data_IF_190739383433
#
_entry.id   IF_190739383433
#
_cell.length_a   1.000
_cell.length_b   1.000
_cell.length_c   1.000
_cell.angle_alpha   90.00
_cell.angle_beta   90.00
_cell.angle_gamma   90.00
#
_symmetry.space_group_name_H-M   'P 1'
#
loop_
_entity.id
_entity.type
_entity.pdbx_description
1 polymer ?
#
# COMPACT_ATOMS: atom_id res chain seq x y z
N UNK A 1 39.91 5.49 23.25
CA UNK A 1 39.71 4.13 23.18
C UNK A 1 38.04 4.01 23.25
N UNK A 2 37.60 4.02 22.11
CA UNK A 2 35.78 3.93 22.13
C UNK A 2 35.39 2.09 21.79
N UNK A 3 34.94 1.94 22.54
CA UNK A 3 34.26 0.47 22.67
C UNK A 3 33.01 0.74 22.01
N UNK A 4 32.64 -0.46 20.67
CA UNK A 4 31.61 -0.59 20.41
C UNK A 4 31.01 -1.58 21.27
N UNK A 5 29.97 -1.25 21.87
CA UNK A 5 28.57 -2.38 22.42
C UNK A 5 28.50 -2.90 21.49
N UNK A 6 27.99 -4.66 20.75
CA UNK A 6 27.57 -5.08 20.21
C UNK A 6 26.24 -5.63 21.03
N UNK A 7 25.06 -4.82 20.58
CA UNK A 7 24.22 -4.95 21.23
C UNK A 7 23.18 -6.72 21.17
N UNK A 8 23.44 -7.65 21.84
CA UNK A 8 22.34 -8.67 21.81
C UNK A 8 20.49 -8.80 21.73
N UNK A 9 20.75 -8.69 20.83
CA UNK A 9 18.92 -8.68 20.71
C UNK A 9 18.18 -10.10 20.96
N UNK A 10 17.91 -10.13 22.30
CA UNK A 10 17.41 -11.61 23.29
C UNK A 10 16.15 -11.48 22.65
N UNK A 11 15.76 -12.18 21.50
CA UNK A 11 14.05 -12.37 21.24
C UNK A 11 13.60 -13.69 22.14
N UNK A 12 12.87 -12.85 23.16
CA UNK A 12 12.18 -13.41 23.69
C UNK A 12 10.56 -13.39 23.71
N UNK A 13 10.35 -14.92 23.71
CA UNK A 13 9.23 -15.61 23.66
C UNK A 13 8.67 -15.97 22.25
N UNK A 14 8.56 -17.59 21.75
CA UNK A 14 7.34 -18.18 22.04
C UNK A 14 7.28 -19.45 22.48
N UNK A 15 7.11 -19.92 23.45
CA UNK A 15 6.12 -20.93 23.79
C UNK A 15 5.23 -21.13 23.17
N UNK A 16 4.88 -22.02 21.85
CA UNK A 16 3.53 -21.52 21.16
C UNK A 16 3.52 -22.57 19.84
N UNK A 17 4.74 -23.83 19.97
CA UNK A 17 4.94 -25.03 18.88
C UNK A 17 4.74 -25.86 20.14
N UNK A 18 3.78 -26.25 20.62
CA UNK A 18 3.55 -27.74 20.88
C UNK A 18 1.63 -27.90 20.72
N UNK A 19 1.51 -27.84 19.33
CA UNK A 19 0.05 -28.06 18.90
C UNK A 19 0.41 -29.44 17.91
N UNK A 20 0.84 -30.48 18.67
CA UNK A 20 0.62 -31.71 17.83
C UNK A 20 -0.88 -31.81 17.50
N UNK A 21 -1.38 -32.39 16.55
CA UNK A 21 -2.69 -33.00 15.87
C UNK A 21 -3.49 -33.19 17.52
N UNK A 22 -5.02 -32.93 17.55
CA UNK A 22 -5.39 -33.47 18.29
C UNK A 22 -6.16 -34.74 18.48
N UNK A 23 -5.53 -35.39 18.96
CA UNK A 23 -5.77 -36.93 19.23
C UNK A 23 -4.94 -37.89 20.24
N UNK A 24 -3.84 -37.49 21.25
CA UNK A 24 -3.33 -37.82 22.28
C UNK A 24 -2.55 -37.07 23.25
N UNK A 25 -2.93 -36.41 24.18
CA UNK A 25 -2.12 -35.73 24.79
C UNK A 25 -2.01 -37.19 26.31
N UNK A 26 -0.48 -37.70 26.51
CA UNK A 26 -0.19 -38.97 27.12
C UNK A 26 0.22 -37.93 28.38
N UNK A 27 0.77 -36.93 28.74
CA UNK A 27 1.08 -36.22 29.59
C UNK A 27 2.80 -36.97 29.86
N UNK A 28 3.10 -37.01 28.84
CA UNK A 28 4.90 -37.11 28.74
C UNK A 28 5.48 -36.24 28.52
N UNK A 29 6.05 -35.65 29.41
CA UNK A 29 7.26 -34.76 29.23
C UNK A 29 8.70 -35.06 28.06
N UNK A 30 8.32 -34.22 27.06
CA UNK A 30 9.33 -34.58 26.40
C UNK A 30 10.35 -34.94 26.87
N UNK A 31 11.15 -35.82 25.37
CA UNK A 31 12.52 -36.17 25.77
C UNK A 31 13.55 -34.79 25.12
N UNK A 32 14.87 -35.10 26.25
CA UNK A 32 15.74 -34.22 26.05
C UNK A 32 15.91 -34.52 24.42
N UNK A 33 15.65 -35.06 23.52
CA UNK A 33 15.85 -35.47 22.48
C UNK A 33 14.98 -34.85 21.17
N UNK A 34 13.83 -34.86 21.99
CA UNK A 34 12.46 -34.42 21.09
C UNK A 34 12.81 -32.99 21.24
N UNK A 35 13.04 -32.31 22.09
CA UNK A 35 13.58 -30.56 22.59
C UNK A 35 14.47 -30.39 21.47
N UNK A 36 15.46 -31.38 21.43
CA UNK A 36 16.81 -30.96 19.92
C UNK A 36 16.20 -31.15 18.53
N UNK A 37 15.25 -31.92 18.50
CA UNK A 37 14.88 -32.35 17.20
C UNK A 37 13.86 -31.00 16.68
N UNK A 38 13.40 -30.79 18.10
CA UNK A 38 12.23 -29.63 17.42
C UNK A 38 13.20 -28.19 17.36
N UNK A 39 14.33 -28.39 18.02
CA UNK A 39 15.46 -27.12 18.33
C UNK A 39 16.14 -27.29 16.32
N UNK A 40 16.30 -28.09 16.20
CA UNK A 40 16.91 -28.14 14.80
C UNK A 40 15.98 -27.78 13.72
N UNK A 41 14.83 -28.33 13.76
CA UNK A 41 13.60 -28.29 12.53
C UNK A 41 13.39 -26.65 13.01
N UNK A 42 13.43 -25.59 13.54
CA UNK A 42 13.28 -24.75 14.15
C UNK A 42 14.69 -23.92 14.20
N UNK A 43 15.45 -24.42 13.78
CA UNK A 43 16.66 -23.41 12.76
C UNK A 43 16.58 -24.17 11.77
N UNK A 44 16.27 -25.22 11.26
CA UNK A 44 16.43 -25.69 9.77
C UNK A 44 15.21 -24.51 9.04
N UNK A 45 14.22 -24.55 9.52
CA UNK A 45 13.09 -23.57 9.08
C UNK A 45 13.26 -22.35 9.01
N UNK A 46 13.93 -21.89 9.67
CA UNK A 46 14.30 -20.05 10.59
C UNK A 46 15.78 -20.17 9.17
N UNK A 47 16.88 -21.12 9.04
CA UNK A 47 17.47 -20.61 7.81
C UNK A 47 17.12 -20.79 6.64
N UNK A 48 16.69 -21.77 5.94
CA UNK A 48 15.69 -21.62 4.92
C UNK A 48 15.06 -20.46 4.52
N UNK A 49 13.70 -19.51 5.58
CA UNK A 49 13.94 -18.50 5.97
C UNK A 49 14.15 -17.25 5.00
N UNK A 50 15.49 -17.25 6.09
CA UNK A 50 16.59 -16.62 5.90
C UNK A 50 17.53 -16.51 4.25
N UNK A 51 17.56 -17.68 4.02
CA UNK A 51 18.62 -17.72 2.93
C UNK A 51 17.85 -18.80 1.53
N UNK A 52 16.65 -18.85 1.55
CA UNK A 52 15.71 -19.49 0.17
C UNK A 52 15.71 -18.57 -0.83
N UNK A 53 15.84 -18.39 -1.78
CA UNK A 53 15.61 -17.44 -2.86
C UNK A 53 14.80 -16.66 -2.71
N UNK A 54 14.56 -15.20 -2.45
CA UNK A 54 13.77 -14.30 -2.44
C UNK A 54 12.97 -14.65 -4.08
N UNK A 55 12.22 -15.17 -4.26
CA UNK A 55 11.18 -15.06 -5.26
C UNK A 55 11.47 -13.92 -6.09
N UNK A 56 11.74 -14.00 -7.47
CA UNK A 56 12.05 -12.94 -7.93
C UNK A 56 10.84 -11.73 -7.95
N UNK A 57 11.80 -10.78 -7.22
CA UNK A 57 10.80 -9.30 -7.02
C UNK A 57 9.59 -9.13 -7.52
N UNK A 58 8.98 -9.41 -6.54
CA UNK A 58 7.07 -9.38 -7.42
C UNK A 58 6.79 -7.92 -7.97
N UNK A 59 7.08 -8.57 -9.22
CA UNK A 59 6.67 -7.13 -10.19
C UNK A 59 5.42 -6.49 -10.08
N UNK A 60 5.69 -5.21 -9.28
CA UNK A 60 4.51 -4.48 -8.89
C UNK A 60 3.76 -4.67 -9.78
N UNK A 61 2.45 -5.25 -9.70
CA UNK A 61 1.34 -4.91 -10.33
C UNK A 61 0.98 -3.88 -10.61
N UNK A 62 0.96 -3.21 -11.78
CA UNK A 62 0.31 -1.30 -12.08
C UNK A 62 -1.08 -1.30 -11.47
N UNK A 63 -1.19 0.18 -10.45
CA UNK A 63 -1.81 0.06 -9.23
C UNK A 63 -3.14 0.08 -9.71
N UNK A 64 -4.41 -0.67 -9.67
CA UNK A 64 -5.06 -0.39 -9.61
C UNK A 64 -5.26 1.22 -9.52
N UNK A 65 -5.60 1.40 -10.79
CA UNK A 65 -6.04 2.97 -11.06
C UNK A 65 -7.17 3.86 -10.08
N UNK A 66 -7.88 5.04 -10.08
CA UNK A 66 -8.90 5.29 -10.28
C UNK A 66 -9.78 4.11 -10.40
N UNK A 67 -11.04 3.64 -10.33
CA UNK A 67 -11.54 3.05 -10.14
C UNK A 67 -12.51 3.15 -11.92
N UNK A 68 -12.36 2.42 -12.82
CA UNK A 68 -13.27 2.68 -14.10
C UNK A 68 -14.46 2.91 -14.36
N UNK A 69 -14.95 2.65 -13.02
CA UNK A 69 -16.39 2.89 -12.28
C UNK A 69 -16.78 4.81 -13.00
N UNK A 70 -18.21 4.74 -13.96
CA UNK A 70 -18.54 6.29 -14.17
C UNK A 70 -17.66 7.52 -14.51
N UNK A 71 -16.66 6.91 -15.25
CA UNK A 71 -15.93 7.94 -15.83
C UNK A 71 -14.86 8.61 -14.84
N UNK A 72 -14.79 7.99 -13.81
CA UNK A 72 -13.91 8.87 -12.71
C UNK A 72 -11.98 8.80 -13.23
N UNK A 73 -11.61 7.86 -13.34
CA UNK A 73 -10.81 7.49 -14.49
C UNK A 73 -10.21 8.73 -15.26
N UNK A 74 -11.23 9.04 -16.42
CA UNK A 74 -11.29 9.79 -17.43
C UNK A 74 -10.88 11.51 -16.79
N UNK A 75 -11.80 11.27 -15.66
CA UNK A 75 -11.54 12.48 -14.90
C UNK A 75 -10.20 12.78 -13.83
N UNK A 76 -9.60 11.81 -13.58
CA UNK A 76 -8.59 12.21 -12.52
C UNK A 76 -7.15 11.97 -13.84
N UNK A 77 -7.49 11.69 -15.12
CA UNK A 77 -6.58 11.64 -15.72
C UNK A 77 -6.39 13.81 -16.29
N UNK A 78 -7.83 13.93 -16.61
CA UNK A 78 -8.28 15.46 -16.35
C UNK A 78 -7.40 16.66 -15.40
N UNK A 79 -7.68 15.89 -13.95
CA UNK A 79 -6.98 16.56 -13.32
C UNK A 79 -5.55 16.87 -12.76
N UNK A 80 -4.50 15.49 -13.26
CA UNK A 80 -3.60 15.54 -13.61
C UNK A 80 -2.78 16.27 -14.55
N UNK A 81 -3.89 16.78 -15.46
CA UNK A 81 -3.33 17.64 -16.64
C UNK A 81 -3.79 19.16 -15.91
N UNK A 82 -4.70 19.56 -16.09
CA UNK A 82 -5.47 20.74 -15.30
C UNK A 82 -5.49 21.42 -14.20
N UNK A 83 -5.26 20.61 -13.32
CA UNK A 83 -4.79 20.56 -11.67
C UNK A 83 -6.64 20.97 -11.32
N UNK A 84 -8.11 21.12 -12.21
CA UNK A 84 -9.06 21.23 -11.89
C UNK A 84 -9.82 19.68 -11.59
N UNK A 85 -10.08 19.09 -10.38
CA UNK A 85 -10.83 17.84 -10.41
C UNK A 85 -12.67 18.30 -10.89
N UNK A 86 -12.78 17.56 -11.49
CA UNK A 86 -14.30 17.85 -11.81
C UNK A 86 -15.21 17.04 -11.28
N UNK A 87 -16.40 17.44 -11.44
CA UNK A 87 -17.89 16.62 -10.98
C UNK A 87 -18.25 15.79 -12.00
N UNK A 88 -18.12 14.37 -11.78
CA UNK A 88 -18.14 13.04 -12.61
C UNK A 88 -20.15 12.81 -12.37
N UNK A 89 -20.61 12.94 -13.88
CA UNK A 89 -22.10 12.73 -13.74
C UNK A 89 -22.09 11.08 -13.90
N UNK A 90 -22.88 10.32 -13.26
CA UNK A 90 -23.24 8.90 -13.12
C UNK A 90 -24.93 9.14 -13.48
N UNK A 91 -25.27 7.59 -14.10
CA UNK A 91 -27.28 7.76 -14.48
C UNK A 91 -27.87 7.90 -13.39
N UNK A 92 -27.18 7.35 -12.29
CA UNK A 92 -27.66 7.15 -11.05
C UNK A 92 -27.70 9.04 -10.00
N UNK A 93 -26.47 9.55 -10.63
CA UNK A 93 -26.11 10.80 -9.61
C UNK A 93 -25.16 11.30 -10.03
N UNK A 94 -24.29 12.14 -9.04
CA UNK A 94 -22.94 12.63 -8.96
C UNK A 94 -21.75 12.14 -8.01
N UNK A 95 -20.54 11.92 -8.66
CA UNK A 95 -19.26 11.51 -8.10
C UNK A 95 -18.46 12.77 -8.08
N UNK A 96 -18.63 13.19 -6.94
CA UNK A 96 -17.72 14.92 -6.61
C UNK A 96 -16.29 14.56 -6.09
N UNK A 97 -15.44 15.85 -6.41
CA UNK A 97 -13.92 15.49 -6.33
C UNK A 97 -14.09 15.90 -4.47
N UNK A 98 -13.88 15.40 -3.87
CA UNK A 98 -13.07 15.74 -2.37
C UNK A 98 -11.91 16.81 -2.28
N UNK A 99 -12.64 17.66 -1.71
CA UNK A 99 -11.75 18.79 -1.60
C UNK A 99 -11.80 19.68 -2.56
N UNK A 100 -12.75 19.35 -3.22
CA UNK A 100 -13.15 20.78 -4.02
C UNK A 100 -14.41 21.63 -3.98
N UNK A 101 -15.44 21.77 -4.71
CA UNK A 101 -16.63 22.42 -4.31
C UNK A 101 -18.10 21.56 -3.49
N UNK A 102 -18.46 22.77 -2.69
CA UNK A 102 -19.46 22.03 -2.03
C UNK A 102 -20.42 21.38 -2.49
N UNK A 103 -20.81 19.85 -2.30
CA UNK A 103 -21.86 19.41 -3.24
C UNK A 103 -23.18 20.19 -2.95
N UNK A 104 -23.97 20.08 -3.72
CA UNK A 104 -25.33 20.97 -3.87
C UNK A 104 -25.93 19.45 -4.51
N UNK A 105 -26.73 18.65 -2.91
CA UNK A 105 -27.65 18.08 -3.68
C UNK A 105 -29.22 18.30 -3.31
N UNK A 106 -29.94 18.04 -4.76
CA UNK A 106 -31.53 17.88 -4.85
C UNK A 106 -31.67 16.26 -4.31
N UNK A 107 -32.65 16.59 -3.30
CA UNK A 107 -33.48 15.36 -2.69
C UNK A 107 -35.01 16.05 -2.72
N UNK A 108 -35.69 14.40 -2.96
CA UNK A 108 -37.27 14.70 -3.15
C UNK A 108 -38.28 13.96 -2.43
N UNK A 109 -39.09 15.04 -2.12
CA UNK A 109 -40.54 13.80 -1.17
C UNK A 109 -40.86 12.57 -1.90
N UNK A 110 -40.70 11.69 -1.08
CA UNK A 110 -41.14 10.33 -2.04
C UNK A 110 -40.30 9.41 -2.52
N UNK A 111 -38.58 10.18 -2.81
CA UNK A 111 -37.33 9.35 -2.93
C UNK A 111 -36.64 9.25 -1.95
N UNK A 112 -35.87 8.49 -2.37
CA UNK A 112 -34.60 8.53 -1.36
C UNK A 112 -32.99 8.69 -1.82
N UNK A 113 -32.10 10.00 -1.51
CA UNK A 113 -31.34 9.89 -1.68
C UNK A 113 -29.95 9.31 -1.52
N UNK A 114 -29.43 8.44 -1.51
CA UNK A 114 -28.14 8.15 -1.14
C UNK A 114 -26.82 8.64 -1.19
N UNK A 115 -26.16 9.09 -0.08
CA UNK A 115 -24.65 9.32 -0.14
C UNK A 115 -23.71 8.30 0.54
N UNK A 116 -23.16 7.88 -0.43
CA UNK A 116 -22.00 6.75 -0.39
C UNK A 116 -20.64 7.50 0.26
N UNK A 117 -20.39 7.03 0.75
CA UNK A 117 -19.00 7.77 1.29
C UNK A 117 -17.64 6.49 0.97
N UNK A 118 -16.14 6.96 1.43
CA UNK A 118 -15.37 6.51 0.78
C UNK A 118 -15.17 4.73 1.28
N UNK A 119 -15.14 3.64 0.97
CA UNK A 119 -14.65 2.10 1.30
C UNK A 119 -13.91 2.52 2.64
N UNK A 120 -14.09 1.29 4.07
CA UNK A 120 -13.32 1.34 5.26
C UNK A 120 -13.82 2.74 5.88
N UNK A 121 -14.57 3.79 5.69
CA UNK A 121 -15.10 5.14 6.51
C UNK A 121 -15.74 4.34 7.41
N UNK A 122 -15.95 4.92 8.36
CA UNK A 122 -16.82 4.43 9.54
C UNK A 122 -17.71 6.09 10.32
N UNK A 123 -18.75 6.11 10.18
CA UNK A 123 -19.30 7.06 10.56
C UNK A 123 -19.60 7.75 12.62
N UNK A 124 -18.80 8.93 12.63
CA UNK A 124 -18.99 9.23 13.80
C UNK A 124 -19.93 9.61 14.43
N UNK A 125 -20.61 9.99 13.32
CA UNK A 125 -22.10 10.96 13.32
C UNK A 125 -22.44 11.77 12.17
N UNK A 126 -23.80 12.17 12.20
CA UNK A 126 -24.05 13.66 11.00
C UNK A 126 -25.06 14.10 11.84
N UNK A 127 -25.03 15.34 10.81
CA UNK A 127 -25.84 16.82 11.30
C UNK A 127 -26.41 17.56 10.22
N UNK A 128 -27.63 17.81 10.62
CA UNK A 128 -28.48 18.66 9.97
C UNK A 128 -28.22 20.10 10.21
N UNK A 129 -28.04 20.93 9.17
CA UNK A 129 -28.54 22.64 9.99
C UNK A 129 -29.77 22.97 10.29
N UNK A 130 -30.65 22.15 9.28
CA UNK A 130 -32.18 22.19 10.00
C UNK A 130 -33.06 20.64 9.74
N UNK A 131 -32.72 19.95 10.83
CA UNK A 131 -33.78 18.32 11.02
C UNK A 131 -34.68 18.01 10.71
N UNK A 132 -35.69 19.19 10.63
CA UNK A 132 -37.04 19.00 10.54
C UNK A 132 -37.50 18.60 9.49
N UNK A 133 -38.07 17.76 9.36
CA UNK A 133 -38.79 16.74 8.41
C UNK A 133 -37.31 15.70 7.17
N UNK A 134 -36.39 15.97 7.93
CA UNK A 134 -35.32 15.07 7.03
C UNK A 134 -35.76 13.46 8.23
N UNK A 135 -35.67 12.58 6.98
CA UNK A 135 -35.69 11.34 7.81
C UNK A 135 -34.44 10.50 7.37
N UNK A 136 -33.69 9.82 7.98
CA UNK A 136 -32.48 9.05 7.61
C UNK A 136 -31.84 8.10 8.39
N UNK A 137 -31.31 7.47 7.32
CA UNK A 137 -30.81 6.27 8.00
C UNK A 137 -29.46 5.49 7.66
N UNK A 138 -28.56 4.87 8.06
CA UNK A 138 -27.39 4.45 7.64
C UNK A 138 -27.33 2.68 7.07
N UNK A 139 -26.35 2.70 5.96
CA UNK A 139 -26.66 1.02 5.80
C UNK A 139 -25.00 1.20 5.45
N UNK A 140 -24.62 0.08 5.68
CA UNK A 140 -23.28 -1.19 5.50
C UNK A 140 -23.40 -1.91 4.44
N UNK A 141 -22.78 -1.54 3.04
CA UNK A 141 -22.25 -2.64 1.79
C UNK A 141 -20.62 -3.12 2.57
N UNK A 142 -20.68 -4.61 2.72
CA UNK A 142 -19.53 -5.29 1.77
C UNK A 142 -18.41 -5.58 3.28
N UNK A 143 -18.77 -5.42 4.88
CA UNK A 143 -18.18 -5.60 5.79
C UNK A 143 -17.33 -4.35 6.20
N UNK A 144 -16.10 -5.06 7.21
CA UNK A 144 -15.22 -4.29 7.97
C UNK A 144 -14.34 -3.02 6.41
N UNK A 145 -14.18 -3.81 5.55
CA UNK A 145 -13.57 -2.51 4.58
C UNK A 145 -14.85 -2.63 3.37
N UNK A 146 -16.20 -2.24 4.21
CA UNK A 146 -17.63 -1.97 3.72
C UNK A 146 -17.66 -0.61 3.24
N UNK A 147 -19.06 0.08 2.28
CA UNK A 147 -19.14 1.52 2.01
C UNK A 147 -20.07 2.00 3.00
N UNK A 148 -19.89 2.66 3.47
CA UNK A 148 -20.91 3.37 4.55
C UNK A 148 -22.20 4.45 3.68
N UNK A 149 -23.39 4.33 3.76
CA UNK A 149 -24.14 5.06 2.95
C UNK A 149 -25.51 5.64 3.51
N UNK A 150 -25.14 6.70 3.62
CA UNK A 150 -26.42 7.90 4.49
C UNK A 150 -27.83 7.63 3.51
N UNK A 151 -28.89 7.14 3.66
CA UNK A 151 -29.98 7.40 3.29
C UNK A 151 -30.87 8.40 3.63
N UNK A 152 -31.12 9.54 2.36
CA UNK A 152 -31.92 10.70 3.08
C UNK A 152 -33.15 10.85 2.29
N UNK A 153 -34.26 11.26 3.15
CA UNK A 153 -35.71 11.57 2.72
C UNK A 153 -36.23 12.59 2.65
N UNK A 154 -36.71 13.40 2.25
CA UNK A 154 -37.32 14.59 2.66
C UNK A 154 -38.75 14.40 3.00
N UNK A 155 -39.20 14.80 3.84
CA UNK A 155 -41.02 15.22 4.01
C UNK A 155 -41.86 16.58 3.80
N UNK A 156 -40.92 17.44 3.33
CA UNK A 156 -41.28 18.82 2.85
C UNK A 156 -40.91 19.34 1.17
N UNK A 157 -41.14 20.10 1.18
CA UNK A 157 -41.09 20.68 -0.47
C UNK A 157 -40.29 22.71 -0.05
N UNK A 158 -39.38 23.04 -0.73
CA UNK A 158 -39.47 23.77 -0.55
C UNK A 158 -38.27 25.00 0.13
N UNK A 159 -37.64 24.16 0.77
CA UNK A 159 -36.28 24.11 1.89
C UNK A 159 -35.06 23.62 1.44
N UNK A 160 -33.96 24.38 2.05
CA UNK A 160 -32.64 24.55 1.69
C UNK A 160 -31.87 24.65 3.39
N UNK A 161 -30.98 23.43 3.17
CA UNK A 161 -30.08 23.22 4.69
C UNK A 161 -28.82 22.72 4.30
N UNK A 162 -27.98 22.45 5.30
CA UNK A 162 -26.77 21.44 4.77
C UNK A 162 -26.56 20.28 5.34
N UNK A 163 -25.96 19.72 5.02
CA UNK A 163 -25.60 18.31 5.91
C UNK A 163 -24.19 17.82 6.32
N UNK A 164 -23.79 17.76 7.29
CA UNK A 164 -22.00 17.66 7.98
C UNK A 164 -22.36 16.28 8.30
N UNK A 165 -21.19 15.38 7.89
CA UNK A 165 -20.56 14.43 8.05
C UNK A 165 -19.62 14.10 8.74
N UNK A 166 -19.28 12.97 9.98
CA UNK A 166 -17.95 13.67 10.64
C UNK A 166 -17.89 11.75 10.25
N UNK A 167 -16.18 11.14 10.31
CA UNK A 167 -16.15 10.16 9.55
C UNK A 167 -14.80 9.89 10.21
N UNK A 168 -14.41 8.35 10.51
CA UNK A 168 -12.96 7.98 11.22
C UNK A 168 -11.52 8.51 10.28
N UNK A 169 -12.09 9.53 9.44
CA UNK A 169 -11.17 9.72 8.21
C UNK A 169 -10.99 11.32 7.60
N UNK A 170 -12.04 11.77 7.62
CA UNK A 170 -12.82 13.13 7.15
C UNK A 170 -14.19 13.35 7.56
N UNK A 171 -14.07 14.74 7.19
CA UNK A 171 -15.68 15.52 7.07
C UNK A 171 -16.38 15.95 5.96
N UNK A 172 -17.67 15.81 5.74
CA UNK A 172 -17.82 15.89 4.33
C UNK A 172 -18.93 17.38 4.89
N UNK A 173 -19.10 17.78 3.87
CA UNK A 173 -20.02 18.87 3.85
C UNK A 173 -20.72 18.81 2.48
N UNK A 174 -22.29 18.76 3.06
CA UNK A 174 -23.08 19.26 1.85
C UNK A 174 -23.85 20.40 1.60
N UNK A 175 -24.63 20.47 0.82
CA UNK A 175 -25.71 21.31 0.52
C UNK A 175 -26.72 20.77 -0.10
N UNK A 176 -28.01 20.74 1.02
CA UNK A 176 -29.41 19.77 0.40
C UNK A 176 -30.32 21.04 0.14
N UNK A 177 -30.85 20.52 -1.42
CA UNK A 177 -31.93 21.42 -1.78
C UNK A 177 -33.08 20.02 -1.87
N UNK A 178 -34.33 20.38 -1.82
CA UNK A 178 -35.84 20.37 -2.03
C UNK A 178 -36.07 21.47 -2.82
N UNK A 179 -36.68 21.09 -4.05
CA UNK A 179 -37.36 22.14 -4.45
C UNK A 179 -38.50 22.25 -4.27
N UNK A 180 -39.30 23.28 -4.47
CA UNK A 180 -40.35 23.49 -4.20
C UNK A 180 -41.54 22.29 -5.12
N UNK A 181 -42.66 22.15 -4.43
CA UNK A 181 -43.65 21.85 -5.14
C UNK A 181 -44.11 21.40 -6.48
N UNK A 182 -43.99 22.54 -6.65
CA UNK A 182 -44.30 22.34 -8.69
C UNK A 182 -43.50 22.38 -9.06
N UNK A 183 -42.05 22.70 -9.29
CA UNK A 183 -40.78 22.69 -9.67
C UNK A 183 -40.45 21.13 -9.56
N UNK A 184 -40.83 20.45 -8.62
CA UNK A 184 -40.81 19.00 -8.52
C UNK A 184 -41.80 18.16 -9.30
N UNK A 185 -43.16 18.63 -9.09
CA UNK A 185 -44.38 17.81 -10.25
C UNK A 185 -44.03 18.28 -11.87
N UNK A 186 -43.27 19.34 -12.06
CA UNK A 186 -42.91 19.64 -13.43
C UNK A 186 -41.92 19.25 -14.14
N UNK A 187 -41.27 18.24 -13.17
CA UNK A 187 -40.12 17.55 -13.60
C UNK A 187 -39.10 18.08 -14.28
N UNK A 188 -39.16 19.48 -13.72
CA UNK A 188 -37.94 20.67 -13.99
C UNK A 188 -36.80 20.18 -13.03
N UNK A 189 -36.95 19.74 -12.28
CA UNK A 189 -35.82 19.55 -11.10
C UNK A 189 -35.68 18.10 -10.66
N UNK A 190 -34.10 17.65 -12.36
CA UNK A 190 -34.01 16.43 -11.43
C UNK A 190 -33.27 15.81 -10.04
N UNK A 191 -33.96 14.88 -9.16
CA UNK A 191 -33.10 14.81 -7.91
C UNK A 191 -32.03 14.11 -8.19
N UNK A 192 -31.02 13.81 -7.56
CA UNK A 192 -29.94 12.82 -7.37
C UNK A 192 -30.18 11.64 -6.57
N UNK A 193 -30.18 10.46 -7.06
CA UNK A 193 -30.74 9.11 -6.16
C UNK A 193 -28.88 8.92 -5.53
N UNK A 194 -28.22 9.17 -6.08
CA UNK A 194 -26.80 9.00 -5.52
C UNK A 194 -25.62 9.70 -5.80
N UNK A 195 -24.95 9.82 -4.75
CA UNK A 195 -23.98 11.01 -4.62
C UNK A 195 -23.08 10.49 -4.24
N UNK A 196 -21.86 10.48 -4.33
CA UNK A 196 -20.53 9.63 -4.18
C UNK A 196 -19.00 10.07 -4.35
N UNK A 197 -17.91 10.77 -4.03
CA UNK A 197 -16.94 11.17 -4.17
C UNK A 197 -15.48 10.23 -4.30
N UNK A 198 -15.22 10.88 -5.56
CA UNK A 198 -13.59 10.69 -5.85
C UNK A 198 -12.49 11.28 -5.21
N UNK A 199 -11.08 10.97 -5.41
CA UNK A 199 -10.31 11.17 -3.96
C UNK A 199 -8.57 11.72 -4.44
N UNK A 200 -9.32 12.72 -5.79
CA UNK A 200 -7.99 13.42 -6.47
C UNK A 200 -6.61 13.69 -5.51
N UNK A 201 -6.45 14.18 -4.64
CA UNK A 201 -5.25 14.62 -4.15
C UNK A 201 -4.74 13.20 -3.71
N UNK A 202 -5.88 12.40 -2.97
CA UNK A 202 -5.45 10.92 -2.38
C UNK A 202 -4.49 10.26 -3.40
N UNK A 203 -4.99 9.92 -4.55
CA UNK A 203 -4.65 8.96 -5.49
C UNK A 203 -3.59 9.97 -6.48
N UNK A 204 -3.58 11.30 -6.32
CA UNK A 204 -2.41 11.81 -6.45
C UNK A 204 -0.97 11.64 -5.57
N UNK A 205 -1.23 11.89 -4.36
CA UNK A 205 -0.38 11.60 -3.79
C UNK A 205 0.11 10.43 -3.34
N UNK A 206 -0.78 8.94 -3.49
CA UNK A 206 -0.29 7.53 -3.69
C UNK A 206 0.31 7.45 -4.69
N UNK A 207 -0.09 8.10 -6.21
CA UNK A 207 0.71 7.44 -7.14
C UNK A 207 2.27 8.13 -7.04
N UNK A 208 2.63 9.01 -6.77
CA UNK A 208 3.85 9.56 -6.38
C UNK A 208 4.63 8.91 -5.74
N UNK A 209 4.15 8.08 -4.16
CA UNK A 209 4.42 7.43 -3.21
C UNK A 209 5.08 6.03 -3.76
N UNK A 210 4.63 5.60 -4.70
CA UNK A 210 4.91 4.46 -5.41
C UNK A 210 5.91 4.34 -6.49
N UNK A 211 5.58 5.60 -7.18
CA UNK A 211 6.24 6.05 -8.44
C UNK A 211 8.08 6.22 -7.76
N UNK A 212 8.26 6.69 -6.57
CA UNK A 212 9.53 7.40 -6.27
C UNK A 212 9.68 5.85 -5.28
N UNK A 213 9.17 4.95 -5.26
CA UNK A 213 9.42 3.61 -4.83
C UNK A 213 10.30 2.77 -5.47
N UNK A 214 9.52 2.67 -6.75
CA UNK A 214 9.84 1.84 -7.82
C UNK A 214 10.94 2.59 -8.52
N UNK A 215 11.41 4.02 -8.23
CA UNK A 215 12.44 4.44 -8.79
C UNK A 215 13.54 3.79 -7.85
N UNK A 216 13.06 3.91 -6.66
CA UNK A 216 14.45 3.49 -5.64
C UNK A 216 15.01 1.77 -5.97
N UNK A 217 13.76 1.22 -5.97
CA UNK A 217 14.04 -0.32 -6.56
C UNK A 217 15.04 -0.07 -7.47
N UNK A 218 14.87 0.29 -8.19
CA UNK A 218 15.71 0.52 -9.73
C UNK A 218 16.99 0.73 -9.47
N UNK A 219 17.10 1.81 -8.62
CA UNK A 219 18.20 2.64 -8.75
C UNK A 219 19.08 1.36 -7.38
N UNK A 220 18.38 1.09 -6.51
CA UNK A 220 19.19 0.03 -5.59
C UNK A 220 19.47 -1.61 -6.07
N UNK A 221 18.51 -1.82 -7.22
CA UNK A 221 18.86 -3.07 -8.32
C UNK A 221 20.13 -2.83 -9.52
N UNK A 222 20.66 -1.13 -9.87
CA UNK A 222 21.26 -1.09 -10.62
C UNK A 222 22.56 -1.00 -9.49
N UNK A 223 22.47 -0.29 -8.53
CA UNK A 223 23.84 -0.26 -7.05
C UNK A 223 24.17 -2.05 -7.25
N UNK A 224 23.42 -2.53 -7.06
CA UNK A 224 23.38 -4.28 -6.69
C UNK A 224 24.35 -4.92 -7.71
N UNK A 225 23.65 -4.52 -8.99
CA UNK A 225 24.09 -5.34 -10.40
C UNK A 225 25.63 -4.21 -10.65
N UNK A 226 26.02 -3.37 -10.31
CA UNK A 226 27.03 -2.70 -10.10
C UNK A 226 28.27 -3.36 -9.25
N UNK A 227 27.58 -3.41 -7.85
CA UNK A 227 28.62 -4.09 -6.98
C UNK A 227 29.30 -5.45 -7.35
N UNK A 228 28.24 -6.26 -8.19
CA UNK A 228 28.41 -7.82 -8.57
C UNK A 228 29.22 -7.73 -9.76
N UNK A 229 29.16 -6.49 -10.63
CA UNK A 229 30.36 -5.92 -11.52
C UNK A 229 31.53 -5.68 -11.05
N UNK A 230 31.35 -4.94 -10.14
CA UNK A 230 33.01 -5.13 -9.17
C UNK A 230 33.88 -6.34 -8.81
N UNK A 231 33.06 -7.08 -8.43
CA UNK A 231 34.08 -8.31 -8.83
C UNK A 231 33.78 -9.43 -10.25
N UNK A 232 34.52 -8.42 -10.61
CA UNK A 232 34.60 -9.10 -12.43
C UNK A 232 34.57 -10.98 -11.62
N UNK A 233 34.28 -11.94 -11.64
CA UNK A 233 34.75 -13.07 -11.27
C UNK A 233 35.47 -13.55 -12.42
N UNK A 234 37.10 -13.32 -12.32
CA UNK A 234 37.86 -13.66 -13.11
C UNK A 234 38.09 -15.34 -12.71
N UNK A 235 37.12 -16.20 -13.81
CA UNK A 235 37.44 -17.59 -13.71
C UNK A 235 38.63 -17.92 -13.68
N UNK A 236 38.27 -18.57 -12.48
CA UNK A 236 39.75 -18.78 -12.19
C UNK A 236 40.67 -20.10 -13.05
N UNK A 237 40.17 -20.63 -14.47
CA UNK A 237 40.93 -21.09 -15.36
C UNK A 237 41.58 -20.46 -16.21
N UNK A 238 41.19 -18.75 -15.95
CA UNK A 238 41.67 -17.74 -17.08
C UNK A 238 43.04 -17.28 -16.49
N UNK A 239 42.67 -17.54 -14.95
CA UNK A 239 44.70 -17.26 -14.29
C UNK A 239 45.72 -17.57 -15.20
N UNK A 240 46.65 -16.83 -15.28
CA UNK A 240 48.07 -17.43 -15.75
C UNK A 240 49.13 -17.68 -14.72
N UNK A 241 49.22 -18.89 -14.19
CA UNK A 241 50.45 -19.38 -13.02
C UNK A 241 51.58 -19.60 -13.55
N UNK A 242 51.96 -19.71 -14.88
CA UNK A 242 53.02 -20.10 -15.42
C UNK A 242 54.32 -18.90 -15.24
N UNK A 243 54.93 -18.79 -14.32
CA UNK A 243 55.26 -17.79 -13.81
C UNK A 243 56.91 -18.32 -13.26
N UNK A 244 57.71 -18.00 -14.06
CA UNK A 244 59.62 -18.88 -13.48
C UNK A 244 60.19 -18.01 -12.78
N UNK A 245 60.36 -18.19 -11.34
CA UNK A 245 61.03 -17.07 -10.93
C UNK A 245 62.30 -17.25 -10.88
N UNK A 246 62.91 -15.94 -11.48
CA UNK A 246 64.31 -15.77 -11.93
C UNK A 246 65.00 -15.44 -10.73
N UNK A 247 65.95 -16.25 -10.39
CA UNK A 247 66.85 -15.94 -9.16
C UNK A 247 67.95 -14.56 -9.64
N UNK A 248 68.35 -13.69 -8.66
CA UNK A 248 68.88 -13.03 -9.09
C UNK A 248 70.58 -13.00 -8.88
N UNK A 249 71.56 -12.30 -10.41
CA UNK A 249 72.29 -13.13 -10.58
C UNK A 249 73.41 -12.86 -9.73
N UNK A 250 73.38 -11.70 -8.85
CA UNK A 250 74.46 -11.50 -7.72
C UNK A 250 73.73 -11.94 -5.92
N UNK A 251 74.99 -12.14 -5.21
CA UNK A 251 74.34 -12.39 -3.89
C UNK A 251 73.68 -11.59 -2.94
N UNK A 252 74.19 -10.16 -3.75
CA UNK A 252 73.26 -8.55 -2.77
C UNK A 252 72.14 -8.36 -3.59
N UNK A 253 71.60 -8.96 -4.62
CA UNK A 253 70.35 -8.39 -4.59
C UNK A 253 68.80 -9.57 -4.60
N UNK A 254 69.23 -10.29 -3.27
CA UNK A 254 68.14 -11.34 -3.00
C UNK A 254 67.21 -10.29 -2.34
N UNK A 255 66.20 -10.04 -2.81
CA UNK A 255 65.34 -9.88 -2.58
C UNK A 255 64.56 -10.43 -0.77
N UNK A 256 64.32 -9.92 0.17
CA UNK A 256 64.27 -10.21 1.49
C UNK A 256 62.99 -10.97 1.69
N UNK A 257 61.94 -10.97 0.88
CA UNK A 257 60.84 -11.63 0.38
C UNK A 257 60.55 -12.41 -0.31
N UNK A 258 60.02 -13.37 0.06
CA UNK A 258 59.56 -14.67 -1.43
C UNK A 258 58.18 -14.85 -1.71
N UNK A 259 57.18 -14.26 -2.68
CA UNK A 259 55.94 -14.78 -2.84
C UNK A 259 55.67 -15.92 -2.59
N UNK A 260 54.64 -16.48 -2.48
CA UNK A 260 54.31 -18.07 -2.39
C UNK A 260 53.75 -18.44 -3.68
N UNK A 261 52.87 -17.41 -4.22
CA UNK A 261 52.25 -17.68 -5.55
C UNK A 261 52.02 -15.94 -6.60
N UNK A 262 52.26 -16.41 -7.83
CA UNK A 262 52.21 -15.14 -8.57
C UNK A 262 51.43 -16.00 -9.81
N UNK A 263 50.52 -14.83 -9.79
CA UNK A 263 49.33 -15.52 -11.34
C UNK A 263 48.61 -13.76 -11.53
N UNK A 264 48.15 -14.28 -12.91
CA UNK A 264 47.52 -12.05 -13.57
C UNK A 264 46.31 -12.70 -14.29
N UNK A 265 45.55 -12.34 -14.49
CA UNK A 265 44.69 -12.19 -15.37
C UNK A 265 44.43 -11.33 -16.75
N UNK A 266 46.02 -11.25 -16.95
CA UNK A 266 46.32 -10.70 -18.36
C UNK A 266 45.82 -9.33 -18.69
N UNK A 267 45.41 -8.86 -17.77
CA UNK A 267 45.34 -7.09 -17.21
C UNK A 267 46.47 -6.63 -15.87
N UNK A 268 46.43 -7.56 -14.72
CA UNK A 268 46.65 -7.46 -13.40
C UNK A 268 47.89 -8.41 -13.09
N UNK A 269 48.51 -8.11 -12.35
CA UNK A 269 49.54 -9.46 -11.59
C UNK A 269 49.22 -8.88 -10.35
#
# INVERSE_FOLDING_TARGET
MRRILMGWVVVGMAVGALAGEPGKDDGRLPSPEDLRAAEEAALENSMFRAWGPEGPPEELEPPPGPPEEGGVRDAYERFLEEEIAPVVGVPEGKVYPFGGEVPEVVALPGWTTDVSLEPGEEIDGYYFGDPEGWVSSEAVEGGPEGRVHILLRPTFFGKRTNLVVVTSRRTYHLRLQVPEREKAAGNEVRFQSSVSWWYPQEWRREGRRRARAVAAQEEAQRLAAAEDSRFTSVAVERLHHNYRRVEPHKKKERLGFRPRAVFDDGERT
#
